data_IF_417726698283
#
_entry.id   IF_417726698283
#
_cell.length_a   1.000
_cell.length_b   1.000
_cell.length_c   1.000
_cell.angle_alpha   90.00
_cell.angle_beta   90.00
_cell.angle_gamma   90.00
#
_symmetry.space_group_name_H-M   'P 1'
#
loop_
_entity.id
_entity.type
_entity.pdbx_description
1 polymer ?
#
# COMPACT_ATOMS: atom_id res chain seq x y z
N UNK A 1 9.37 -6.60 -15.09
CA UNK A 1 8.08 -6.47 -14.03
C UNK A 1 9.31 -5.15 -13.45
N UNK A 2 8.67 -4.20 -13.28
CA UNK A 2 9.39 -2.56 -13.02
C UNK A 2 8.87 -2.96 -11.32
N UNK A 3 10.82 -3.38 -10.72
CA UNK A 3 10.48 -3.29 -8.70
C UNK A 3 9.16 -2.08 -8.39
N UNK A 4 8.68 -1.22 -9.13
CA UNK A 4 7.65 0.05 -8.48
C UNK A 4 6.83 -1.11 -8.56
N UNK A 5 5.84 -2.06 -9.74
CA UNK A 5 5.30 -2.67 -9.85
C UNK A 5 4.95 -3.73 -8.66
N UNK A 6 6.16 -4.20 -8.16
CA UNK A 6 6.22 -5.46 -7.41
C UNK A 6 6.11 -4.85 -6.08
N UNK A 7 6.30 -3.34 -5.54
CA UNK A 7 6.25 -3.28 -4.14
C UNK A 7 4.88 -2.43 -4.19
N UNK A 8 4.46 -2.09 -5.35
CA UNK A 8 3.08 -1.73 -4.93
C UNK A 8 2.04 -2.82 -4.61
N UNK A 9 2.05 -4.06 -5.57
CA UNK A 9 0.97 -5.29 -5.50
C UNK A 9 1.70 -5.70 -4.38
N UNK A 10 2.39 -5.53 -3.77
CA UNK A 10 2.76 -6.24 -1.82
C UNK A 10 1.87 -5.09 -0.81
N UNK A 11 2.11 -3.75 -1.25
CA UNK A 11 1.16 -3.20 -0.48
C UNK A 11 -0.42 -3.04 -0.95
N UNK A 12 -0.35 -3.00 -1.93
CA UNK A 12 -2.21 -3.65 -2.06
C UNK A 12 -2.53 -5.07 -1.73
N UNK A 13 -1.74 -6.09 -1.62
CA UNK A 13 -1.96 -7.32 -0.62
C UNK A 13 -2.23 -7.08 0.63
N UNK A 14 -1.03 -6.30 0.97
CA UNK A 14 -1.44 -5.80 2.47
C UNK A 14 -2.29 -5.25 2.77
N UNK A 15 -2.88 -3.85 1.96
CA UNK A 15 -3.95 -3.59 2.51
C UNK A 15 -5.34 -3.81 2.27
N UNK A 16 -5.64 -5.10 1.29
CA UNK A 16 -6.53 -5.76 1.07
C UNK A 16 -6.91 -6.99 2.62
N UNK A 17 -5.98 -7.10 2.94
CA UNK A 17 -5.50 -7.55 4.14
C UNK A 17 -6.09 -7.01 5.42
N UNK A 18 -5.56 -6.11 5.84
CA UNK A 18 -5.61 -4.65 6.88
C UNK A 18 -7.36 -4.75 6.48
N UNK A 19 -8.23 -4.40 5.37
CA UNK A 19 -9.08 -4.06 5.10
C UNK A 19 -10.29 -4.93 5.35
N UNK A 20 -10.27 -5.88 5.15
CA UNK A 20 -10.76 -7.36 5.53
C UNK A 20 -10.62 -7.55 7.06
N UNK A 21 -9.52 -7.53 7.54
CA UNK A 21 -9.59 -7.43 9.06
C UNK A 21 -10.42 -6.42 9.69
N UNK A 22 -10.56 -4.81 9.31
CA UNK A 22 -11.23 -4.35 9.87
C UNK A 22 -12.85 -4.13 9.41
N UNK A 23 -13.13 -4.68 8.22
CA UNK A 23 -14.30 -5.33 7.86
C UNK A 23 -15.08 -6.38 8.87
N UNK A 24 -14.33 -7.28 9.18
CA UNK A 24 -14.77 -8.16 9.86
C UNK A 24 -14.80 -8.18 11.24
N UNK A 25 -13.84 -7.17 11.88
CA UNK A 25 -13.78 -6.76 13.28
C UNK A 25 -15.20 -5.90 13.22
N UNK A 26 -16.11 -5.21 12.35
CA UNK A 26 -17.04 -4.12 11.95
C UNK A 26 -17.99 -5.01 12.12
N UNK A 27 -18.15 -6.54 11.96
CA UNK A 27 -19.26 -7.53 11.46
C UNK A 27 -19.51 -7.84 13.10
N UNK A 28 -18.20 -7.59 13.84
CA UNK A 28 -18.12 -8.68 15.35
C UNK A 28 -18.69 -7.52 16.00
N UNK A 29 -18.34 -6.02 16.01
CA UNK A 29 -19.17 -5.22 17.08
C UNK A 29 -20.09 -5.34 17.89
N UNK A 30 -21.33 -6.05 16.70
CA UNK A 30 -22.80 -6.20 16.91
C UNK A 30 -22.55 -7.44 18.29
N UNK A 31 -21.77 -8.43 17.77
CA UNK A 31 -21.69 -9.70 18.57
C UNK A 31 -20.65 -9.78 19.70
N UNK A 32 -20.18 -8.58 19.70
CA UNK A 32 -18.86 -9.42 20.94
C UNK A 32 -18.71 -7.80 21.93
N UNK A 33 -19.63 -6.85 21.79
CA UNK A 33 -19.55 -5.63 22.81
C UNK A 33 -17.88 -4.80 22.71
N UNK A 34 -17.48 -5.50 21.23
CA UNK A 34 -15.97 -5.03 20.84
C UNK A 34 -16.45 -3.18 20.84
N UNK A 35 -15.49 -2.46 21.48
CA UNK A 35 -15.71 -0.77 20.69
C UNK A 35 -15.78 -0.76 19.49
N UNK A 36 -16.26 -0.27 18.50
CA UNK A 36 -15.80 -0.11 16.84
C UNK A 36 -14.58 0.59 16.75
N UNK A 37 -14.37 1.87 17.65
CA UNK A 37 -12.85 2.24 17.57
C UNK A 37 -11.29 1.14 17.13
N UNK A 38 -11.64 -0.30 17.48
CA UNK A 38 -10.95 -1.40 17.32
C UNK A 38 -10.68 -1.84 15.49
N UNK A 39 -12.17 -1.41 15.15
CA UNK A 39 -12.57 -1.73 13.52
C UNK A 39 -11.82 -0.89 12.85
N UNK A 40 -11.88 0.63 13.14
CA UNK A 40 -11.65 1.79 11.71
C UNK A 40 -9.85 1.81 12.30
N UNK A 41 -8.97 0.96 13.02
CA UNK A 41 -7.84 1.40 13.04
C UNK A 41 -7.06 0.16 11.89
N UNK A 42 -7.59 -0.80 11.56
CA UNK A 42 -6.80 -1.81 10.41
C UNK A 42 -7.42 -1.01 9.17
N UNK A 43 -8.55 -0.92 9.44
CA UNK A 43 -9.59 0.17 8.32
C UNK A 43 -8.64 1.51 7.75
N UNK A 44 -8.34 1.98 8.55
CA UNK A 44 -7.86 3.16 8.36
C UNK A 44 -6.11 2.93 7.64
N UNK A 45 -5.45 1.72 8.42
CA UNK A 45 -4.07 1.50 7.92
C UNK A 45 -4.50 0.59 6.39
N UNK A 46 -5.21 0.44 6.04
CA UNK A 46 -5.61 -0.37 4.76
C UNK A 46 -5.95 1.07 3.65
N UNK A 47 -6.60 1.82 4.11
CA UNK A 47 -6.41 3.18 3.40
C UNK A 47 -5.52 4.45 2.54
N UNK A 48 -4.72 4.36 4.10
CA UNK A 48 -3.18 4.54 3.77
C UNK A 48 -2.30 3.87 3.00
N UNK A 49 -2.54 2.28 3.29
CA UNK A 49 -1.23 1.48 2.17
C UNK A 49 -1.99 1.61 1.05
N UNK A 50 -3.28 1.64 0.60
CA UNK A 50 -3.56 1.76 -0.66
C UNK A 50 -2.89 3.14 -1.29
N UNK A 51 -3.53 4.21 -0.40
CA UNK A 51 -2.65 5.62 -1.25
C UNK A 51 -1.49 5.47 -1.53
N UNK A 52 -0.41 5.11 -1.07
CA UNK A 52 1.06 4.88 -0.59
C UNK A 52 1.43 3.96 -2.14
N UNK A 53 0.74 2.87 -2.23
CA UNK A 53 0.48 2.41 -2.89
C UNK A 53 0.42 2.73 -4.69
N UNK A 54 -0.49 3.31 -4.92
CA UNK A 54 -1.08 4.55 -5.77
C UNK A 54 0.29 5.49 -6.37
N UNK A 55 0.75 6.04 -5.16
CA UNK A 55 1.58 6.96 -5.23
C UNK A 55 2.86 6.38 -5.50
N UNK A 56 3.26 5.10 -5.24
CA UNK A 56 4.39 4.46 -5.62
C UNK A 56 4.29 4.23 -7.51
N UNK A 57 2.71 3.95 -7.78
CA UNK A 57 2.88 3.74 -9.28
C UNK A 57 2.62 4.71 -10.04
N UNK A 58 2.15 5.79 -9.40
CA UNK A 58 2.68 7.20 -9.88
C UNK A 58 3.74 7.46 -10.34
N UNK A 59 4.87 6.72 -9.57
CA UNK A 59 5.86 7.47 -9.89
C UNK A 59 6.61 8.98 -8.59
N UNK A 60 5.53 9.07 -7.81
CA UNK A 60 5.85 10.35 -7.35
C UNK A 60 7.16 9.92 -5.96
N UNK A 61 6.63 8.98 -5.21
CA UNK A 61 7.75 7.95 -4.57
C UNK A 61 8.90 7.06 -5.30
N UNK A 62 8.91 7.47 -6.34
CA UNK A 62 10.03 6.78 -7.14
C UNK A 62 11.37 7.47 -6.79
N UNK A 63 12.73 6.83 -6.47
CA UNK A 63 13.66 7.72 -6.47
C UNK A 63 14.02 7.89 -8.22
N UNK A 64 14.21 9.05 -8.18
CA UNK A 64 14.55 9.91 -9.54
C UNK A 64 16.05 8.70 -9.76
N UNK A 65 16.35 7.46 -10.89
CA UNK A 65 17.12 7.44 -11.78
C UNK A 65 17.99 8.18 -11.94
N UNK A 66 19.10 8.77 -11.20
CA UNK A 66 19.72 9.65 -12.04
C UNK A 66 20.27 9.01 -12.96
N UNK A 67 19.76 9.70 -14.13
CA UNK A 67 20.29 9.30 -15.33
C UNK A 67 21.62 9.41 -15.87
N UNK A 68 22.36 7.48 -15.43
CA UNK A 68 23.36 7.58 -15.48
C UNK A 68 23.70 7.58 -17.04
N UNK A 69 23.98 8.90 -18.12
CA UNK A 69 24.21 8.62 -19.56
C UNK A 69 25.74 8.82 -19.28
N UNK A 70 25.82 7.42 -19.33
CA UNK A 70 27.01 6.70 -19.51
C UNK A 70 27.08 6.83 -21.01
N UNK A 71 27.43 8.34 -21.25
CA UNK A 71 27.84 8.23 -23.05
C UNK A 71 28.87 6.75 -23.19
N UNK A 72 28.25 6.26 -24.27
CA UNK A 72 29.33 5.22 -25.02
C UNK A 72 29.73 6.13 -26.14
N UNK A 73 30.72 6.34 -25.35
CA UNK A 73 32.36 6.72 -25.90
C UNK A 73 32.60 5.66 -26.99
N UNK A 74 32.04 5.21 -28.01
CA UNK A 74 32.69 4.71 -29.18
C UNK A 74 34.52 5.02 -29.38
N UNK A 75 35.72 4.38 -28.71
CA UNK A 75 36.46 4.88 -29.45
C UNK A 75 37.22 3.14 -30.07
#
# INVERSE_FOLDING_TARGET
MSQRCIIALFMFIFAAFAGLLGLNALSQVESMDVPEIFAYIPLGIAFLAFLVAICILAGIYTPKRRAMYVTTVYR
#
